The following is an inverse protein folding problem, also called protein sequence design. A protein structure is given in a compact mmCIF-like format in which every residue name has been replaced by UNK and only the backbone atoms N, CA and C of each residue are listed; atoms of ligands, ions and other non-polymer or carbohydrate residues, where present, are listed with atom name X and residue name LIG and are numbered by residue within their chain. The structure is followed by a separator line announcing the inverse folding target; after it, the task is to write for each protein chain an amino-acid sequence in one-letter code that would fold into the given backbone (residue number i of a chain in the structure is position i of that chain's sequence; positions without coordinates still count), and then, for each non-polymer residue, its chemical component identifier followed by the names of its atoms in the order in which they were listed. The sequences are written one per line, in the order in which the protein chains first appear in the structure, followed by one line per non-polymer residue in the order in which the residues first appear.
data_IF_201138003771
#
_entry.id   IF_201138003771
#
_cell.length_a   1.000
_cell.length_b   1.000
_cell.length_c   1.000
_cell.angle_alpha   90.00
_cell.angle_beta   90.00
_cell.angle_gamma   90.00
#
_symmetry.space_group_name_H-M   'P 1'
#
loop_
_entity.id
_entity.type
_entity.pdbx_description
1 polymer ?
#
# COMPACT_ATOMS: atom_id res chain seq x y z
N UNK A 1 -8.17 -17.27 -13.74
CA UNK A 1 -8.02 -17.61 -12.29
C UNK A 1 -7.36 -16.55 -11.60
N UNK A 2 -8.05 -15.94 -10.54
CA UNK A 2 -6.82 -14.89 -10.35
C UNK A 2 -6.04 -15.10 -8.79
N UNK A 3 -5.03 -14.56 -8.93
CA UNK A 3 -3.95 -14.64 -7.73
C UNK A 3 -3.85 -13.51 -6.96
N UNK A 4 -3.81 -13.65 -5.38
CA UNK A 4 -3.05 -12.15 -4.76
C UNK A 4 -1.61 -12.14 -5.11
N UNK A 5 -1.63 -10.79 -5.70
CA UNK A 5 -0.18 -10.74 -5.76
C UNK A 5 0.83 -10.22 -4.79
N UNK A 6 0.55 -10.55 -3.60
CA UNK A 6 1.63 -10.59 -2.10
C UNK A 6 1.44 -12.21 -1.54
N UNK A 7 0.63 -12.77 -1.57
CA UNK A 7 0.61 -14.22 -1.43
C UNK A 7 0.42 -15.68 -2.18
N UNK A 8 0.36 -14.90 -3.47
CA UNK A 8 -0.30 -15.92 -4.56
C UNK A 8 -1.13 -17.03 -4.59
N UNK A 9 -1.91 -16.83 -3.26
CA UNK A 9 -3.20 -18.17 -2.92
C UNK A 9 -4.50 -17.23 -3.94
N UNK A 10 -4.99 -18.13 -4.48
CA UNK A 10 -6.06 -18.30 -5.55
C UNK A 10 -7.14 -17.47 -4.88
N UNK A 11 -7.79 -15.96 -5.54
CA UNK A 11 -8.81 -15.19 -5.04
C UNK A 11 -9.83 -16.30 -5.68
N UNK A 12 -10.86 -15.86 -4.92
CA UNK A 12 -12.42 -16.11 -5.02
C UNK A 12 -13.19 -14.63 -5.16
N UNK A 13 -14.20 -14.43 -6.76
CA UNK A 13 -14.68 -13.40 -7.16
C UNK A 13 -16.03 -13.82 -5.74
N UNK A 14 -16.14 -12.97 -4.54
CA UNK A 14 -18.00 -13.31 -4.24
C UNK A 14 -18.60 -12.30 -4.84
N UNK A 15 -19.76 -12.25 -5.04
CA UNK A 15 -20.97 -10.88 -5.01
C UNK A 15 -20.14 -9.75 -5.17
N UNK A 16 -20.73 -8.73 -6.44
CA UNK A 16 -19.98 -7.35 -6.36
C UNK A 16 -20.00 -6.40 -5.34
N UNK A 17 -21.11 -6.81 -4.62
CA UNK A 17 -21.12 -5.83 -3.62
C UNK A 17 -20.91 -5.96 -2.34
N UNK A 18 -20.60 -6.69 -1.68
CA UNK A 18 -20.05 -6.55 -0.15
C UNK A 18 -18.39 -6.73 -0.17
N UNK A 19 -17.93 -5.64 0.00
CA UNK A 19 -16.49 -6.07 0.01
C UNK A 19 -16.02 -5.79 1.60
N UNK A 20 -16.52 -6.23 2.43
CA UNK A 20 -16.27 -6.20 4.10
C UNK A 20 -16.89 -7.01 4.77
N UNK A 21 -16.72 -8.35 4.60
CA UNK A 21 -17.41 -9.59 5.51
C UNK A 21 -16.93 -9.80 6.87
N UNK A 22 -17.27 -10.09 7.59
CA UNK A 22 -16.87 -10.52 8.86
C UNK A 22 -16.42 -12.07 8.61
N UNK A 23 -15.66 -12.19 9.34
CA UNK A 23 -14.58 -13.84 9.54
C UNK A 23 -14.11 -15.10 8.50
N UNK A 24 -14.91 -14.66 7.37
CA UNK A 24 -14.58 -16.24 7.08
C UNK A 24 -14.24 -15.59 5.72
N UNK A 25 -13.35 -15.01 5.55
CA UNK A 25 -12.99 -13.57 3.95
C UNK A 25 -11.90 -14.00 3.30
N UNK A 26 -10.62 -15.19 3.77
CA UNK A 26 -8.85 -14.87 3.49
C UNK A 26 -8.45 -14.74 1.70
N UNK A 27 -9.69 -15.65 1.23
CA UNK A 27 -9.49 -15.91 -0.24
C UNK A 27 -10.26 -14.97 -1.43
N UNK A 28 -11.06 -13.82 -0.03
CA UNK A 28 -12.22 -13.21 -1.11
C UNK A 28 -11.24 -12.14 -1.84
N UNK A 29 -11.98 -11.74 -2.92
CA UNK A 29 -11.41 -10.30 -3.70
C UNK A 29 -11.75 -8.84 -3.13
N UNK A 30 -10.12 -8.46 -2.95
CA UNK A 30 -9.94 -7.09 -2.78
C UNK A 30 -9.59 -6.12 -4.18
N UNK A 31 -9.60 -5.50 -4.42
CA UNK A 31 -9.25 -4.54 -5.51
C UNK A 31 -8.81 -3.59 -4.54
N UNK A 32 -7.35 -3.04 -4.37
CA UNK A 32 -6.94 -1.97 -3.37
C UNK A 32 -6.26 -0.95 -4.53
N UNK A 33 -7.01 0.34 -4.41
CA UNK A 33 -6.38 1.28 -5.65
C UNK A 33 -4.66 1.72 -5.06
N UNK A 34 -3.79 1.31 -5.93
CA UNK A 34 -2.19 1.83 -5.65
C UNK A 34 -2.27 3.26 -5.43
N UNK A 35 -3.09 4.07 -5.56
CA UNK A 35 -3.36 5.50 -5.32
C UNK A 35 -4.83 5.64 -4.64
N UNK A 36 -4.64 5.93 -3.34
CA UNK A 36 -5.91 6.15 -2.67
C UNK A 36 -6.92 7.88 -3.22
N UNK A 37 -8.06 7.43 -3.72
CA UNK A 37 -8.98 8.63 -4.61
C UNK A 37 -8.76 9.45 -2.87
N UNK A 38 -9.14 9.73 -1.97
CA UNK A 38 -8.85 10.30 -0.80
C UNK A 38 -7.56 11.05 -0.57
N UNK A 39 -6.90 10.89 -1.49
CA UNK A 39 -5.32 11.79 -1.31
C UNK A 39 -5.36 12.54 -3.20
N UNK A 40 -6.38 12.09 -4.08
CA UNK A 40 -6.22 12.84 -5.18
C UNK A 40 -6.78 14.21 -5.01
N UNK A 41 -7.19 15.11 -4.17
CA UNK A 41 -7.58 16.37 -3.98
C UNK A 41 -6.06 17.11 -3.62
N UNK A 42 -4.99 16.32 -3.13
CA UNK A 42 -3.33 16.87 -2.67
C UNK A 42 -2.93 16.81 -4.17
N UNK A 43 -2.81 16.13 -4.67
CA UNK A 43 -1.95 16.13 -6.15
C UNK A 43 -2.40 15.80 -7.55
N UNK A 44 -1.58 15.97 -8.15
CA UNK A 44 -2.48 16.41 -9.73
C UNK A 44 -1.89 14.79 -10.50
N UNK A 45 -2.36 14.89 -11.26
CA UNK A 45 -2.15 13.20 -12.51
C UNK A 45 -0.71 13.01 -12.45
N UNK A 46 0.31 14.51 -12.99
CA UNK A 46 1.76 14.28 -13.24
C UNK A 46 2.02 14.05 -12.19
N UNK A 47 1.70 14.51 -11.16
CA UNK A 47 2.57 14.43 -9.83
C UNK A 47 2.26 13.06 -8.76
N UNK A 48 1.29 12.11 -9.43
CA UNK A 48 0.86 10.85 -8.68
C UNK A 48 1.85 9.90 -10.18
N UNK A 49 2.12 10.18 -10.98
CA UNK A 49 3.16 9.45 -11.99
C UNK A 49 4.35 9.77 -11.26
N UNK A 50 4.54 11.19 -11.27
CA UNK A 50 6.13 11.20 -11.41
C UNK A 50 6.66 10.61 -9.99
N UNK A 51 5.70 11.02 -9.18
CA UNK A 51 6.18 10.15 -7.74
C UNK A 51 5.86 9.41 -7.21
N UNK A 52 5.22 8.58 -7.44
CA UNK A 52 4.46 7.12 -6.94
C UNK A 52 4.61 5.92 -8.06
N UNK A 53 5.09 6.44 -9.40
CA UNK A 53 5.10 5.25 -10.86
C UNK A 53 3.77 4.96 -11.22
N UNK A 54 2.63 5.96 -10.55
CA UNK A 54 1.23 5.35 -10.76
C UNK A 54 0.76 5.82 -12.13
N UNK A 55 0.55 5.46 -13.12
CA UNK A 55 -0.13 6.46 -14.39
C UNK A 55 -1.59 6.52 -14.08
N UNK A 56 -2.77 5.88 -13.63
CA UNK A 56 -4.02 6.52 -13.35
C UNK A 56 -4.38 6.14 -12.03
N UNK A 57 -5.62 6.72 -11.55
CA UNK A 57 -5.94 6.36 -10.43
C UNK A 57 -6.71 5.09 -10.21
N UNK A 58 -6.98 4.53 -11.60
CA UNK A 58 -7.64 2.88 -11.26
C UNK A 58 -6.95 2.04 -11.04
N UNK A 59 -5.65 2.01 -11.41
CA UNK A 59 -4.79 1.01 -10.62
C UNK A 59 -4.80 0.87 -9.69
N UNK A 60 -5.07 -0.92 -9.16
CA UNK A 60 -5.22 -1.35 -8.15
C UNK A 60 -4.10 -3.08 -8.43
N UNK A 61 -4.20 -3.14 -6.95
CA UNK A 61 -3.57 -4.36 -6.47
C UNK A 61 -4.63 -5.83 -6.19
N UNK A 62 -4.32 -6.30 -7.10
CA UNK A 62 -5.12 -7.82 -6.42
C UNK A 62 -4.83 -8.24 -5.55
N UNK A 63 -5.48 -8.11 -4.11
CA UNK A 63 -4.98 -8.88 -2.93
C UNK A 63 -6.27 -9.28 -2.21
N UNK A 64 -5.51 -10.39 -1.57
CA UNK A 64 -6.33 -11.25 -0.59
C UNK A 64 -7.09 -9.97 0.57
N UNK A 65 -7.96 -10.70 1.39
CA UNK A 65 -8.33 -9.49 2.48
C UNK A 65 -6.99 -9.36 3.77
N UNK A 66 -6.48 -10.60 3.91
CA UNK A 66 -5.29 -10.81 5.01
C UNK A 66 -4.05 -9.85 4.25
N UNK A 67 -3.59 -10.05 2.89
CA UNK A 67 -2.85 -9.21 2.48
C UNK A 67 -3.01 -7.71 2.26
N UNK A 68 -4.36 -7.55 2.25
CA UNK A 68 -4.62 -6.08 2.13
C UNK A 68 -4.67 -5.59 3.39
N UNK A 69 -5.13 -5.84 4.53
CA UNK A 69 -5.29 -5.76 6.08
C UNK A 69 -4.14 -5.45 6.19
N UNK A 70 -2.58 -6.47 6.54
CA UNK A 70 -1.58 -6.52 6.69
C UNK A 70 -0.25 -4.98 5.86
N UNK A 71 -0.84 -4.85 4.75
CA UNK A 71 0.40 -3.63 4.25
C UNK A 71 -0.79 -2.41 4.50
N UNK A 72 -1.82 -2.34 4.82
CA UNK A 72 -2.35 -0.80 5.19
C UNK A 72 -2.37 -1.01 6.84
N UNK A 73 -2.65 -1.87 7.49
CA UNK A 73 -3.32 -1.01 9.05
C UNK A 73 -2.38 -1.83 9.84
N UNK A 74 -1.37 -3.18 9.51
CA UNK A 74 -0.45 -3.90 10.44
C UNK A 74 1.21 -3.53 10.34
N UNK A 75 1.35 -2.15 9.63
CA UNK A 75 2.69 -1.79 9.97
C UNK A 75 2.97 -1.47 11.48
N UNK A 76 3.99 -2.61 12.20
CA UNK A 76 4.55 -2.74 13.41
C UNK A 76 5.59 -1.36 13.30
N UNK A 77 5.12 -0.26 14.55
CA UNK A 77 6.60 0.64 14.71
C UNK A 77 6.31 0.62 16.18
N UNK A 78 7.63 0.79 16.50
CA UNK A 78 8.41 0.89 17.76
C UNK A 78 8.23 2.48 18.23
N UNK A 79 8.67 2.51 19.57
CA UNK A 79 8.48 3.85 19.70
C UNK A 79 9.61 5.05 19.29
N UNK A 80 11.09 4.26 19.41
CA UNK A 80 11.91 5.11 18.58
C UNK A 80 11.81 5.55 17.46
N UNK A 81 10.97 4.91 16.50
CA UNK A 81 10.50 4.78 14.76
C UNK A 81 9.65 5.97 15.20
N UNK A 82 8.68 5.69 16.09
CA UNK A 82 7.18 6.77 15.90
C UNK A 82 7.86 8.31 16.36
N UNK A 83 9.12 8.08 17.04
CA UNK A 83 9.99 9.43 17.32
C UNK A 83 10.80 10.37 16.47
N UNK A 84 11.17 8.99 15.62
CA UNK A 84 11.71 10.09 14.13
C UNK A 84 10.79 10.11 13.33
N UNK A 85 9.80 9.55 12.79
CA UNK A 85 9.23 9.75 12.16
C UNK A 85 8.47 11.23 12.48
N UNK A 86 7.94 10.83 14.04
CA UNK A 86 7.56 12.43 14.45
C UNK A 86 8.08 13.89 14.02
N UNK A 87 9.40 13.94 14.02
CA UNK A 87 10.64 14.80 14.12
C UNK A 87 10.48 14.95 12.70
N UNK A 88 10.61 14.07 11.67
CA UNK A 88 11.20 14.09 10.23
C UNK A 88 9.34 14.61 9.61
N UNK A 89 8.30 14.20 10.44
CA UNK A 89 7.32 15.23 9.34
C UNK A 89 6.15 16.08 10.18
N UNK A 90 7.17 16.70 10.88
CA UNK A 90 6.65 17.88 11.92
C UNK A 90 7.02 18.96 10.84
N UNK A 91 5.93 19.66 10.71
CA UNK A 91 5.43 20.83 10.22
C UNK A 91 5.69 21.10 8.63
N UNK A 92 5.49 19.63 8.09
CA UNK A 92 5.04 19.09 6.69
C UNK A 92 3.88 19.49 6.44
N UNK A 93 3.90 19.64 5.24
CA UNK A 93 1.82 19.52 4.86
C UNK A 93 1.64 17.71 4.68
N UNK A 94 0.22 18.09 4.90
CA UNK A 94 -0.15 16.57 4.50
C UNK A 94 0.47 15.88 2.62
N UNK A 95 0.41 16.45 1.46
CA UNK A 95 0.81 16.17 0.85
C UNK A 95 2.63 15.73 1.20
N UNK A 96 3.31 16.66 1.63
CA UNK A 96 4.60 15.99 1.90
C UNK A 96 5.08 15.05 2.81
N UNK A 97 4.64 15.05 4.09
CA UNK A 97 4.04 13.55 4.98
C UNK A 97 3.91 12.44 4.21
N UNK A 98 2.82 12.65 2.54
CA UNK A 98 2.23 11.19 2.22
C UNK A 98 3.93 10.69 1.13
N UNK A 99 4.58 11.75 0.52
CA UNK A 99 5.66 11.64 -0.33
C UNK A 99 6.82 11.05 0.56
N UNK A 100 6.57 11.33 1.71
CA UNK A 100 8.05 11.19 2.21
C UNK A 100 7.77 9.72 3.26
N UNK A 101 6.30 9.37 3.25
CA UNK A 101 5.93 7.94 3.93
C UNK A 101 6.38 6.96 2.53
N UNK A 102 5.78 7.27 1.15
CA UNK A 102 6.44 6.73 0.05
C UNK A 102 7.99 6.30 -0.24
N UNK A 103 8.98 7.26 -0.05
CA UNK A 103 10.20 7.80 -0.12
C UNK A 103 11.06 6.40 0.82
N UNK A 104 10.05 6.45 2.35
CA UNK A 104 11.03 5.54 2.91
C UNK A 104 10.44 3.86 2.75
N UNK A 105 9.25 3.77 2.73
CA UNK A 105 8.63 2.67 1.88
C UNK A 105 9.30 2.02 0.71
N UNK A 106 9.71 2.65 -0.32
CA UNK A 106 10.63 2.56 -1.63
C UNK A 106 11.60 2.00 -1.12
N UNK A 107 12.83 3.23 0.18
CA UNK A 107 14.26 2.65 0.00
C UNK A 107 14.25 1.75 0.65
N UNK A 108 13.45 1.06 1.67
CA UNK A 108 13.41 0.51 2.93
C UNK A 108 13.34 -1.11 1.73
N UNK A 109 12.61 -0.96 1.00
CA UNK A 109 12.41 -2.38 -0.13
C UNK A 109 13.48 -2.52 -0.77
N UNK A 110 14.30 -1.54 -1.29
CA UNK A 110 15.14 -1.41 -1.95
C UNK A 110 16.43 -2.06 -1.49
N UNK A 111 16.87 -1.44 -0.19
CA UNK A 111 18.07 -1.87 0.57
C UNK A 111 17.56 -3.50 0.92
N UNK A 112 16.45 -3.59 1.80
CA UNK A 112 16.32 -5.17 1.90
C UNK A 112 16.73 -5.86 0.15
N UNK A 113 15.84 -6.11 -0.60
CA UNK A 113 16.53 -6.55 -1.83
C UNK A 113 17.93 -6.57 -2.61
N UNK A 114 18.43 -5.79 -2.30
CA UNK A 114 20.07 -5.31 -2.19
C UNK A 114 20.59 -6.11 -1.48
N UNK A 115 19.86 -6.67 -0.48
CA UNK A 115 20.95 -7.10 0.95
C UNK A 115 20.61 -8.74 0.92
N UNK A 116 19.68 -9.42 -0.14
CA UNK A 116 19.13 -10.48 0.03
C UNK A 116 18.34 -10.75 -1.87
N UNK A 117 19.58 -10.44 -2.69
CA UNK A 117 19.04 -10.90 -4.35
C UNK A 117 18.86 -12.52 -4.15
N UNK A 118 18.43 -12.61 -3.56
CA UNK A 118 18.24 -14.41 -3.43
C UNK A 118 16.54 -14.69 -3.68
N UNK A 119 16.03 -13.50 -2.75
CA UNK A 119 14.72 -12.85 -2.98
C UNK A 119 13.47 -12.50 -4.68
N UNK A 120 14.78 -12.32 -5.31
CA UNK A 120 14.44 -11.85 -6.81
C UNK A 120 14.24 -13.34 -8.02
#
# INVERSE_FOLDING_TARGET
MKKCQMCGIILIEKNPGNKYGTGEGMNYFSSHHLFPVRLAQYFTKQEVKNVFQINNSSEAAELCYECHEEVLHNIVLNKGMINNLGKLLKDKSKKDRIKLLHVFLKKGIEIYLKEKPDLL
#
